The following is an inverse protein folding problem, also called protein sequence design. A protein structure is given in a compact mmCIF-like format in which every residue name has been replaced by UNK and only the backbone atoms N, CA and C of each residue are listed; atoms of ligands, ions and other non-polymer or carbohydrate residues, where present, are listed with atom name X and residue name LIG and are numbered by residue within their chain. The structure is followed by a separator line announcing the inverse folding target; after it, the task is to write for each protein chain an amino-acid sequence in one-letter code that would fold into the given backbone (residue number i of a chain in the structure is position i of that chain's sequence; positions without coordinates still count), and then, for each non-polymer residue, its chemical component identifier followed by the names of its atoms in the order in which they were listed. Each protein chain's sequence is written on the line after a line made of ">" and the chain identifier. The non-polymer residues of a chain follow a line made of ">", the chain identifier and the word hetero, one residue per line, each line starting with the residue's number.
data_IF_422149451740
#
_entry.id   IF_422149451740
#
_cell.length_a   1.000
_cell.length_b   1.000
_cell.length_c   1.000
_cell.angle_alpha   90.00
_cell.angle_beta   90.00
_cell.angle_gamma   90.00
#
_symmetry.space_group_name_H-M   'P 1'
#
loop_
_entity.id
_entity.type
_entity.pdbx_description
1 polymer ?
#
# COMPACT_ATOMS: atom_id res chain seq x y z
N UNK A 1 1.49 -11.46 -4.63
CA UNK A 1 1.81 -10.36 -3.43
C UNK A 1 1.28 -9.91 -2.45
N UNK A 2 0.12 -8.56 -2.59
CA UNK A 2 -0.55 -8.13 -2.02
C UNK A 2 -1.34 -9.30 -0.90
N UNK A 3 -2.31 -9.76 -1.63
CA UNK A 3 -3.36 -10.69 -1.35
C UNK A 3 -2.58 -11.76 -0.97
N UNK A 4 -1.56 -12.35 -1.39
CA UNK A 4 -0.71 -13.42 -0.73
C UNK A 4 -0.06 -12.96 0.98
N UNK A 5 0.34 -11.73 0.77
CA UNK A 5 0.44 -11.68 2.08
C UNK A 5 -0.26 -11.40 3.44
N UNK A 6 -1.59 -11.27 2.78
CA UNK A 6 -2.89 -10.73 4.04
C UNK A 6 -3.25 -12.00 3.92
N UNK A 7 -3.65 -12.94 2.79
CA UNK A 7 -4.17 -14.75 2.96
C UNK A 7 -4.38 -15.52 4.27
N UNK A 8 -2.97 -15.21 4.65
CA UNK A 8 -2.69 -15.95 5.99
C UNK A 8 -3.46 -15.65 7.06
N UNK A 9 -3.71 -14.14 7.25
CA UNK A 9 -4.02 -13.33 8.10
C UNK A 9 -6.43 -13.15 8.10
N UNK A 10 -6.33 -13.14 7.09
CA UNK A 10 -7.66 -13.90 6.90
C UNK A 10 -8.53 -14.25 8.04
N UNK A 11 -7.81 -15.68 8.08
CA UNK A 11 -9.00 -15.93 9.64
C UNK A 11 -8.76 -15.31 10.74
N UNK A 12 -8.57 -14.40 11.15
CA UNK A 12 -8.61 -13.91 12.54
C UNK A 12 -9.40 -12.61 12.02
N UNK A 13 -8.96 -12.08 10.89
CA UNK A 13 -9.65 -10.70 10.22
C UNK A 13 -11.47 -10.36 10.29
N UNK A 14 -11.19 -9.31 10.62
CA UNK A 14 -12.55 -8.68 10.44
C UNK A 14 -13.32 -9.03 9.55
N UNK A 15 -15.20 -8.86 9.63
CA UNK A 15 -15.72 -9.25 7.92
C UNK A 15 -15.72 -8.66 7.05
N UNK A 16 -15.22 -6.74 7.79
CA UNK A 16 -15.32 -6.33 6.47
C UNK A 16 -13.66 -5.79 5.43
N UNK A 17 -12.89 -6.36 6.57
CA UNK A 17 -11.63 -6.80 5.97
C UNK A 17 -11.74 -8.19 5.06
N UNK A 18 -11.76 -8.88 5.01
CA UNK A 18 -12.65 -10.57 4.14
C UNK A 18 -13.19 -10.03 2.98
N UNK A 19 -13.90 -8.77 2.94
CA UNK A 19 -14.69 -8.41 2.14
C UNK A 19 -14.13 -7.42 1.17
N UNK A 20 -12.70 -6.69 2.08
CA UNK A 20 -11.92 -6.04 1.05
C UNK A 20 -11.00 -6.68 0.51
N UNK A 21 -10.39 -7.74 0.80
CA UNK A 21 -9.77 -9.08 0.39
C UNK A 21 -10.25 -9.29 -0.83
N UNK A 22 -11.53 -9.70 -1.16
CA UNK A 22 -12.14 -10.16 -2.20
C UNK A 22 -12.18 -9.04 -3.12
N UNK A 23 -12.55 -7.94 -3.45
CA UNK A 23 -13.12 -6.57 -3.79
C UNK A 23 -11.89 -5.93 -4.46
N UNK A 24 -11.55 -5.70 -3.33
CA UNK A 24 -10.13 -4.40 -3.42
C UNK A 24 -9.52 -4.35 -2.33
N UNK A 25 -7.97 -5.53 -2.62
CA UNK A 25 -7.13 -5.68 -1.83
C UNK A 25 -6.61 -4.31 -0.90
N UNK A 26 -6.24 -3.50 -2.08
CA UNK A 26 -5.27 -2.02 -1.50
C UNK A 26 -6.33 -1.39 -0.16
N UNK A 27 -7.47 -2.06 -0.37
CA UNK A 27 -8.74 -0.89 1.20
C UNK A 27 -7.96 -2.31 2.04
N UNK A 28 -7.32 -2.92 2.51
CA UNK A 28 -6.64 -3.28 3.50
C UNK A 28 -5.16 -2.28 4.36
N UNK A 29 -4.72 -1.84 3.16
CA UNK A 29 -3.74 -1.03 3.78
C UNK A 29 -4.51 0.36 4.46
N UNK A 30 -5.61 0.56 4.38
CA UNK A 30 -6.78 2.00 5.08
C UNK A 30 -7.52 1.89 6.09
N UNK A 31 -7.21 0.26 6.94
CA UNK A 31 -7.71 0.14 8.22
C UNK A 31 -7.29 0.33 8.96
N UNK A 32 -8.19 0.80 10.26
CA UNK A 32 -8.27 1.48 11.62
C UNK A 32 -7.99 0.30 12.42
N UNK A 33 -8.26 -0.69 12.25
CA UNK A 33 -7.90 -1.90 13.52
C UNK A 33 -6.67 -1.72 13.99
N UNK A 34 -6.77 -1.35 15.23
CA UNK A 34 -4.86 -1.50 16.15
C UNK A 34 -4.06 -2.66 15.68
N UNK A 35 -5.09 -4.20 15.32
CA UNK A 35 -4.24 -5.12 15.21
C UNK A 35 -3.99 -5.33 13.81
N UNK A 36 -4.93 -4.89 12.86
CA UNK A 36 -4.02 -4.56 11.69
C UNK A 36 -2.69 -3.91 11.59
N UNK A 37 -2.27 -2.38 12.34
CA UNK A 37 -1.29 -2.01 12.19
C UNK A 37 -0.18 -2.71 11.54
N UNK A 38 0.46 -3.34 12.40
CA UNK A 38 1.80 -4.34 12.37
C UNK A 38 1.51 -4.92 11.03
N UNK A 39 0.89 -5.45 10.38
CA UNK A 39 0.66 -6.29 9.00
C UNK A 39 0.65 -5.17 7.92
N UNK A 40 0.28 -3.83 8.33
CA UNK A 40 -0.27 -2.93 7.17
C UNK A 40 1.59 -2.21 7.01
N UNK A 41 2.02 -2.20 8.06
CA UNK A 41 3.00 -1.27 7.97
C UNK A 41 4.40 -2.38 7.39
N UNK A 42 4.35 -3.63 7.34
CA UNK A 42 5.16 -4.31 7.13
C UNK A 42 4.72 -4.79 5.32
N UNK A 43 3.74 -4.57 4.84
CA UNK A 43 3.18 -5.01 3.79
C UNK A 43 3.81 -4.89 2.82
N UNK A 44 3.74 -5.22 1.27
CA UNK A 44 4.40 -5.24 -0.10
C UNK A 44 3.88 -3.55 -0.05
N UNK A 45 5.02 -2.48 -0.86
CA UNK A 45 4.95 -1.62 -1.14
C UNK A 45 4.30 -1.62 -2.37
N UNK A 46 3.05 -0.25 -2.72
CA UNK A 46 2.82 -0.67 -4.17
C UNK A 46 4.08 0.56 -5.09
N UNK A 47 5.39 0.78 -4.67
CA UNK A 47 6.11 1.97 -5.08
C UNK A 47 6.52 0.07 -6.01
N UNK A 48 7.27 -0.63 -5.65
CA UNK A 48 7.85 -1.74 -5.83
C UNK A 48 7.10 -2.21 -6.93
N UNK A 49 5.57 -2.12 -7.48
CA UNK A 49 4.84 -3.03 -8.29
C UNK A 49 4.70 -1.73 -9.38
N UNK A 50 5.31 -0.53 -9.71
CA UNK A 50 5.17 0.87 -10.62
C UNK A 50 5.68 -0.35 -12.22
N UNK A 51 5.10 0.04 -13.17
CA UNK A 51 5.65 -0.34 -14.70
C UNK A 51 6.15 1.12 -14.99
N UNK A 52 7.09 0.43 -15.94
CA UNK A 52 7.89 1.36 -16.49
C UNK A 52 7.70 3.03 -16.47
N UNK A 53 6.44 3.52 -17.33
CA UNK A 53 5.81 4.84 -17.48
C UNK A 53 5.31 5.36 -16.13
N UNK A 54 4.87 4.57 -15.60
CA UNK A 54 4.86 5.06 -14.07
C UNK A 54 5.98 5.49 -13.16
N UNK A 55 6.82 4.67 -13.17
CA UNK A 55 8.52 4.81 -12.41
C UNK A 55 8.38 6.12 -13.32
N UNK A 56 8.75 6.15 -14.35
CA UNK A 56 9.02 7.60 -14.97
C UNK A 56 8.48 8.53 -14.36
N UNK A 57 7.16 8.50 -14.45
CA UNK A 57 6.63 9.69 -13.96
C UNK A 57 6.74 9.88 -12.78
N UNK A 58 6.44 8.95 -11.78
CA UNK A 58 7.11 9.43 -10.15
C UNK A 58 8.16 9.85 -10.16
N UNK A 59 9.14 9.34 -10.70
CA UNK A 59 10.22 10.03 -10.95
C UNK A 59 10.24 11.61 -11.26
N UNK A 60 9.40 11.92 -12.05
CA UNK A 60 10.00 13.16 -12.63
C UNK A 60 8.85 14.16 -11.37
N UNK A 61 7.79 13.69 -10.82
CA UNK A 61 7.53 14.52 -10.06
C UNK A 61 8.10 14.22 -8.69
N UNK A 62 8.79 14.07 -7.95
CA UNK A 62 10.00 13.90 -7.38
C UNK A 62 10.88 15.03 -7.56
N UNK A 63 11.55 14.82 -8.77
CA UNK A 63 12.60 15.27 -9.22
C UNK A 63 12.01 17.15 -9.29
N UNK A 64 10.69 17.57 -9.55
CA UNK A 64 10.00 18.57 -9.31
C UNK A 64 9.85 19.56 -8.27
N UNK A 65 9.37 18.50 -7.20
CA UNK A 65 9.44 18.44 -5.71
C UNK A 65 10.77 18.97 -5.26
N UNK A 66 11.70 18.42 -5.25
CA UNK A 66 13.58 18.37 -4.92
C UNK A 66 13.94 20.07 -5.79
N UNK A 67 13.33 20.24 -6.66
CA UNK A 67 14.11 21.65 -7.64
C UNK A 67 13.47 22.90 -6.59
N UNK A 68 11.99 22.74 -6.19
CA UNK A 68 11.28 23.50 -5.70
C UNK A 68 11.33 23.64 -4.21
N UNK A 69 12.06 22.57 -3.68
CA UNK A 69 12.85 22.29 -2.15
C UNK A 69 11.13 21.99 -1.32
N UNK A 70 10.51 21.39 -1.58
CA UNK A 70 9.11 20.90 -1.14
C UNK A 70 9.62 19.61 -0.25
N UNK A 71 9.40 19.62 1.08
CA UNK A 71 9.91 18.58 1.65
C UNK A 71 8.45 17.21 1.58
N UNK A 72 8.80 16.24 1.17
CA UNK A 72 7.44 14.96 1.44
C UNK A 72 8.05 13.59 2.13
N UNK A 73 7.52 12.78 2.29
CA UNK A 73 7.85 11.12 2.71
C UNK A 73 7.13 10.48 1.82
N UNK A 74 7.80 9.39 1.65
CA UNK A 74 7.38 7.93 0.58
C UNK A 74 6.69 6.86 1.69
#
# INVERSE_FOLDING_TARGET
>A
ALKEYFAPLLATSSEENRMRFDKNPLRLLDSKEPEDQPYIANAPKITDYLCDECKAHFAAVRRYLDMYGVPYDL
#
